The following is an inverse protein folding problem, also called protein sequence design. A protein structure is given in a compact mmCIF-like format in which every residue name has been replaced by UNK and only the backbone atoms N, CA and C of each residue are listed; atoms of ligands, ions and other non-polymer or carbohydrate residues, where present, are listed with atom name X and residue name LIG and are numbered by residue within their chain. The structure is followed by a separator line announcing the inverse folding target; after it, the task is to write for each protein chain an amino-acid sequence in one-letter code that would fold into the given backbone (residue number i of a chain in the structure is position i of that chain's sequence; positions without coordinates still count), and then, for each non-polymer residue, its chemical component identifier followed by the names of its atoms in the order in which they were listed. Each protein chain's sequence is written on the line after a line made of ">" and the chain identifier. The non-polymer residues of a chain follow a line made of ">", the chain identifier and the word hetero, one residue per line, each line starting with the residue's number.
data_IF_666793805869
#
_entry.id   IF_666793805869
#
_cell.length_a   1.000
_cell.length_b   1.000
_cell.length_c   1.000
_cell.angle_alpha   90.00
_cell.angle_beta   90.00
_cell.angle_gamma   90.00
#
_symmetry.space_group_name_H-M   'P 1'
#
loop_
_entity.id
_entity.type
_entity.pdbx_description
1 polymer ?
#
# COMPACT_ATOMS: atom_id res chain seq x y z
N UNK A 1 2.73 -21.68 -15.28
CA UNK A 1 2.86 -21.78 -13.39
C UNK A 1 2.36 -23.07 -13.47
N UNK A 2 3.19 -23.64 -12.58
CA UNK A 2 2.40 -25.23 -11.67
C UNK A 2 2.09 -24.57 -10.31
N UNK A 3 1.41 -25.32 -9.40
CA UNK A 3 0.42 -25.11 -8.62
C UNK A 3 1.71 -24.86 -7.46
N UNK A 4 2.51 -25.14 -7.28
CA UNK A 4 3.63 -24.34 -6.12
C UNK A 4 4.33 -23.20 -6.22
N UNK A 5 4.83 -22.97 -7.69
CA UNK A 5 5.32 -21.63 -8.07
C UNK A 5 3.94 -20.58 -8.02
N UNK A 6 2.92 -20.89 -7.98
CA UNK A 6 1.92 -19.75 -7.91
C UNK A 6 1.94 -19.79 -6.33
N UNK A 7 1.83 -20.38 -5.67
CA UNK A 7 1.89 -20.42 -3.96
C UNK A 7 2.88 -20.13 -3.83
N UNK A 8 4.36 -19.80 -4.17
CA UNK A 8 5.68 -19.07 -3.86
C UNK A 8 5.47 -17.73 -4.40
N UNK A 9 4.96 -17.61 -5.36
CA UNK A 9 4.49 -15.94 -6.26
C UNK A 9 3.45 -14.91 -4.51
N UNK A 10 2.58 -16.11 -4.59
CA UNK A 10 1.99 -15.32 -3.56
C UNK A 10 2.37 -14.91 -2.17
N UNK A 11 2.71 -15.81 -2.17
CA UNK A 11 3.48 -15.70 -0.66
C UNK A 11 5.16 -14.11 -0.62
N UNK A 12 5.65 -14.61 -1.81
CA UNK A 12 6.30 -13.29 -2.08
C UNK A 12 5.68 -11.64 -2.89
N UNK A 13 4.20 -11.81 -2.74
CA UNK A 13 3.48 -10.96 -3.03
C UNK A 13 3.00 -10.14 -1.96
N UNK A 14 2.80 -11.39 -0.80
CA UNK A 14 2.59 -10.60 0.62
C UNK A 14 3.49 -10.51 1.32
N UNK A 15 5.06 -11.02 1.24
CA UNK A 15 6.16 -10.50 2.07
C UNK A 15 7.32 -11.19 1.04
N UNK A 16 7.84 -9.95 0.34
CA UNK A 16 9.19 -10.55 -0.72
C UNK A 16 10.11 -10.71 0.30
N UNK A 17 11.01 -12.12 -0.35
CA UNK A 17 12.18 -12.12 0.74
C UNK A 17 13.49 -12.84 -0.05
N UNK A 18 14.46 -12.27 0.35
CA UNK A 18 15.83 -12.97 -0.25
C UNK A 18 15.86 -12.05 -1.85
N UNK A 19 16.80 -12.81 -2.56
CA UNK A 19 17.24 -12.22 -3.99
C UNK A 19 16.09 -12.13 -4.80
N UNK A 20 14.60 -13.23 -4.43
CA UNK A 20 13.50 -13.55 -5.73
C UNK A 20 12.88 -12.38 -4.78
N UNK A 21 12.81 -12.07 -3.27
CA UNK A 21 12.11 -10.75 -2.97
C UNK A 21 11.77 -9.66 -3.58
N UNK A 22 13.56 -9.25 -3.89
CA UNK A 22 14.25 -8.26 -4.87
C UNK A 22 13.73 -7.98 -6.31
N UNK A 23 13.23 -9.08 -6.92
CA UNK A 23 13.01 -9.28 -8.47
C UNK A 23 11.39 -9.14 -8.72
N UNK A 24 11.13 -9.63 -7.22
CA UNK A 24 8.91 -9.39 -7.40
C UNK A 24 9.14 -7.89 -6.94
N UNK A 25 9.67 -7.20 -5.57
CA UNK A 25 9.30 -6.09 -5.61
C UNK A 25 9.78 -4.88 -6.84
N UNK A 26 10.93 -5.64 -7.45
CA UNK A 26 10.86 -4.91 -8.80
C UNK A 26 9.71 -4.62 -9.65
N UNK A 27 9.54 -5.45 -9.73
CA UNK A 27 8.25 -6.29 -10.84
C UNK A 27 6.49 -5.62 -9.74
N UNK A 28 6.69 -5.44 -8.39
CA UNK A 28 5.67 -4.69 -7.84
C UNK A 28 5.48 -3.63 -8.01
N UNK A 29 6.66 -2.91 -8.00
CA UNK A 29 7.32 -1.44 -8.24
C UNK A 29 6.42 -1.00 -9.74
N UNK A 30 6.71 -1.59 -10.38
CA UNK A 30 6.62 -1.12 -12.18
C UNK A 30 5.21 -1.42 -11.95
N UNK A 31 4.28 -2.70 -11.72
CA UNK A 31 2.95 -2.62 -12.35
C UNK A 31 1.94 -2.09 -11.41
N UNK A 32 2.71 -1.41 -10.00
CA UNK A 32 1.49 -0.87 -9.16
C UNK A 32 1.75 0.34 -9.14
N UNK A 33 2.66 1.18 -9.91
CA UNK A 33 3.05 2.83 -10.29
C UNK A 33 2.32 3.72 -10.20
N UNK A 34 1.31 2.89 -11.41
CA UNK A 34 -0.44 3.74 -11.56
C UNK A 34 -0.77 3.94 -10.40
N UNK A 35 -1.18 2.72 -9.65
CA UNK A 35 -2.36 2.82 -8.25
C UNK A 35 -1.34 3.93 -7.05
N UNK A 36 -0.02 3.47 -6.92
CA UNK A 36 0.63 4.34 -6.29
C UNK A 36 0.46 6.05 -6.46
N UNK A 37 0.63 6.18 -7.66
CA UNK A 37 0.58 7.34 -8.01
C UNK A 37 -0.56 8.28 -8.07
N UNK A 38 -1.91 7.24 -8.13
CA UNK A 38 -3.48 8.18 -7.99
C UNK A 38 -3.76 7.98 -6.22
N UNK A 39 -2.83 6.83 -5.53
CA UNK A 39 -3.03 7.18 -4.25
C UNK A 39 -2.17 9.13 -3.39
N UNK A 40 -1.01 8.62 -3.84
CA UNK A 40 -0.15 9.74 -3.21
C UNK A 40 -1.26 11.79 -3.98
N UNK A 41 -1.43 11.22 -5.36
CA UNK A 41 -2.92 12.47 -5.31
C UNK A 41 -3.61 12.35 -4.75
N UNK A 42 -4.49 11.51 -4.32
CA UNK A 42 -5.99 11.67 -3.56
C UNK A 42 -5.36 12.30 -2.16
N UNK A 43 -3.90 11.60 -1.31
CA UNK A 43 -3.30 12.57 -0.58
C UNK A 43 -3.34 14.03 -0.21
N UNK A 44 -3.59 14.74 -1.54
CA UNK A 44 -3.52 15.96 -1.42
C UNK A 44 -2.78 16.47 -0.57
N UNK A 45 -1.15 16.18 -0.42
CA UNK A 45 0.06 16.81 0.22
C UNK A 45 0.27 18.14 0.48
N UNK A 46 0.64 18.55 1.09
CA UNK A 46 1.04 20.31 1.57
C UNK A 46 2.02 19.82 2.46
N UNK A 47 2.63 21.18 2.07
CA UNK A 47 3.82 21.38 3.04
C UNK A 47 3.77 21.40 4.34
N UNK A 48 4.82 20.37 4.80
CA UNK A 48 5.41 20.38 5.99
C UNK A 48 4.15 18.96 6.50
N UNK A 49 3.48 18.29 5.73
CA UNK A 49 3.00 17.32 6.56
C UNK A 49 4.01 16.27 6.77
N UNK A 50 3.25 15.46 7.65
CA UNK A 50 4.28 14.27 8.31
C UNK A 50 3.08 13.22 7.93
N UNK A 51 3.72 12.22 7.02
CA UNK A 51 3.17 10.80 6.00
C UNK A 51 3.63 9.92 6.41
N UNK A 52 2.79 9.00 6.93
CA UNK A 52 2.74 7.48 6.80
C UNK A 52 2.33 6.91 5.46
N UNK A 53 3.67 5.63 5.27
CA UNK A 53 2.87 4.24 4.12
C UNK A 53 3.09 3.00 4.59
N UNK A 54 1.74 2.74 4.71
CA UNK A 54 2.25 1.02 5.07
C UNK A 54 2.11 -0.07 3.67
N UNK A 55 2.78 -0.81 3.90
CA UNK A 55 3.76 -1.56 3.01
C UNK A 55 4.08 -0.49 1.66
N UNK A 56 5.42 -0.21 1.91
CA UNK A 56 6.26 0.69 0.91
C UNK A 56 6.80 -0.32 0.07
N UNK A 57 7.42 -1.55 0.11
CA UNK A 57 8.08 -2.27 -0.56
C UNK A 57 9.41 -1.74 -0.80
N UNK A 58 9.51 -1.40 -1.99
CA UNK A 58 11.20 -1.10 -2.30
C UNK A 58 11.85 0.45 -2.16
N UNK A 59 10.11 1.27 -2.03
CA UNK A 59 10.86 2.81 -2.10
C UNK A 59 10.27 3.44 -3.04
N UNK A 60 11.30 3.05 -4.26
CA UNK A 60 11.40 3.67 -5.38
C UNK A 60 10.45 4.61 -6.12
N UNK A 61 9.35 4.97 -5.52
CA UNK A 61 8.25 5.80 -5.83
C UNK A 61 8.41 6.89 -4.91
N UNK A 62 9.05 6.88 -3.84
CA UNK A 62 8.79 7.94 -2.64
C UNK A 62 9.68 9.48 -3.17
N UNK A 63 10.64 9.64 -4.17
CA UNK A 63 10.97 10.70 -5.08
C UNK A 63 9.73 11.52 -5.15
N UNK A 64 8.92 10.56 -6.01
CA UNK A 64 7.17 11.28 -6.67
C UNK A 64 6.51 12.14 -5.33
N UNK A 65 6.39 11.20 -4.30
CA UNK A 65 5.73 12.19 -2.87
C UNK A 65 6.54 12.69 -2.95
N UNK A 66 7.97 13.26 -2.02
CA UNK A 66 8.61 14.17 -1.75
C UNK A 66 8.48 15.13 -2.96
N UNK A 67 8.46 14.94 -4.24
CA UNK A 67 8.50 16.33 -5.13
C UNK A 67 6.95 17.14 -4.55
N UNK A 68 5.79 16.57 -3.83
CA UNK A 68 4.48 17.35 -4.27
C UNK A 68 4.32 18.51 -3.21
N UNK A 69 5.40 18.35 -2.17
CA UNK A 69 5.22 19.37 -1.64
C UNK A 69 6.57 19.69 -0.67
N UNK A 70 6.74 21.24 -0.08
CA UNK A 70 7.80 21.59 0.82
C UNK A 70 8.32 20.97 2.34
N UNK A 71 9.45 20.22 2.59
CA UNK A 71 9.36 20.37 4.22
C UNK A 71 8.60 18.88 4.66
N UNK A 72 8.27 18.01 3.84
CA UNK A 72 7.60 16.66 4.07
C UNK A 72 8.59 15.84 4.71
N UNK A 73 8.06 14.93 5.52
CA UNK A 73 8.19 14.46 6.42
C UNK A 73 8.08 12.35 6.40
N UNK A 74 8.47 11.53 5.63
CA UNK A 74 8.06 10.67 4.66
C UNK A 74 8.57 9.24 6.10
N UNK A 75 7.41 8.99 6.72
CA UNK A 75 7.76 7.10 6.78
C UNK A 75 7.24 6.36 6.17
N UNK A 76 7.97 4.89 5.99
CA UNK A 76 7.46 4.28 5.63
C UNK A 76 7.22 3.20 5.97
N UNK A 77 6.45 1.68 6.39
CA UNK A 77 6.76 0.70 7.31
C UNK A 77 6.80 -0.51 6.52
N UNK A 78 7.28 -1.43 6.23
CA UNK A 78 6.99 -3.01 5.99
C UNK A 78 7.12 -3.58 6.50
N UNK A 79 6.64 -5.13 6.27
CA UNK A 79 6.57 -6.19 7.11
C UNK A 79 8.32 -7.25 6.57
N UNK A 80 8.32 -6.78 5.33
CA UNK A 80 9.69 -7.82 4.56
C UNK A 80 10.60 -6.86 4.78
N UNK A 81 11.90 -7.70 5.53
CA UNK A 81 12.85 -7.01 6.31
C UNK A 81 14.18 -6.74 4.40
N UNK A 82 13.42 -7.45 3.60
CA UNK A 82 14.26 -7.85 2.22
C UNK A 82 13.73 -6.16 1.50
N UNK A 83 12.15 -5.79 1.58
CA UNK A 83 11.88 -4.68 0.84
C UNK A 83 12.40 -2.97 1.65
N UNK A 84 12.60 -3.42 3.09
CA UNK A 84 13.06 -2.30 4.25
C UNK A 84 14.64 -2.16 3.38
N UNK A 85 15.44 -2.91 3.95
CA UNK A 85 17.01 -2.46 3.22
C UNK A 85 17.15 -1.95 1.54
N UNK A 86 16.02 -2.62 0.25
CA UNK A 86 15.73 -2.10 -0.63
C UNK A 86 15.08 -0.69 -0.83
N UNK A 87 14.68 -0.11 0.40
CA UNK A 87 13.87 1.27 0.48
C UNK A 87 15.23 2.27 0.77
N UNK A 88 16.03 1.50 1.63
CA UNK A 88 16.69 2.35 2.57
C UNK A 88 17.46 3.08 1.16
N UNK A 89 18.39 1.49 0.40
CA UNK A 89 19.16 1.84 -0.54
C UNK A 89 18.42 2.79 -1.76
N UNK A 90 17.25 2.88 -2.32
CA UNK A 90 16.88 3.10 -3.02
C UNK A 90 16.68 4.87 -2.84
N UNK A 91 16.62 5.07 -1.07
CA UNK A 91 16.35 6.36 -1.06
C UNK A 91 17.33 7.59 -0.07
N UNK A 92 18.78 6.72 -0.59
CA UNK A 92 19.66 7.45 0.09
C UNK A 92 20.29 8.79 0.30
N UNK A 93 19.49 9.61 -1.43
CA UNK A 93 19.77 10.77 -1.06
C UNK A 93 18.33 11.70 -0.43
N UNK A 94 17.93 11.29 0.22
CA UNK A 94 16.30 11.41 1.32
C UNK A 94 16.63 11.30 3.07
N UNK A 95 17.65 10.84 3.03
CA UNK A 95 17.49 10.33 4.45
C UNK A 95 17.50 11.59 5.87
N UNK A 96 17.25 12.58 4.79
CA UNK A 96 16.91 13.82 5.91
C UNK A 96 15.49 13.50 5.85
N UNK A 97 14.45 13.44 4.73
CA UNK A 97 13.37 13.43 4.93
C UNK A 97 12.44 12.44 5.07
N UNK A 98 12.72 10.65 4.62
CA UNK A 98 12.15 9.56 4.39
C UNK A 98 13.33 8.58 5.64
N UNK A 99 12.30 8.42 5.91
CA UNK A 99 12.49 6.95 7.07
C UNK A 99 11.53 5.63 6.59
N UNK A 100 12.44 4.59 6.95
CA UNK A 100 11.92 3.04 6.73
C UNK A 100 12.23 2.22 7.87
N UNK A 101 10.80 1.91 8.55
CA UNK A 101 10.95 1.18 8.92
C UNK A 101 10.68 -0.39 9.27
N UNK A 102 11.31 -1.41 9.71
CA UNK A 102 10.56 -2.70 9.90
C UNK A 102 9.37 -2.72 10.67
N UNK A 103 8.41 -3.20 10.59
CA UNK A 103 7.28 -3.49 11.50
C UNK A 103 6.75 -5.20 11.58
N UNK A 104 6.27 -5.41 12.55
CA UNK A 104 5.94 -6.86 12.53
C UNK A 104 3.78 -7.02 11.90
N UNK A 105 3.28 -6.07 11.29
CA UNK A 105 2.34 -5.92 10.53
C UNK A 105 1.05 -6.03 11.15
N UNK A 106 1.26 -6.03 12.70
CA UNK A 106 -0.53 -6.27 13.29
C UNK A 106 -0.20 -4.58 13.86
N UNK A 107 0.84 -4.20 14.56
CA UNK A 107 0.47 -2.88 15.53
C UNK A 107 1.17 -1.95 14.95
N UNK A 108 0.54 -0.56 14.78
CA UNK A 108 1.21 0.38 14.28
C UNK A 108 2.00 1.11 15.57
N UNK A 109 3.76 0.91 15.41
CA UNK A 109 4.15 1.32 16.63
C UNK A 109 4.30 3.38 16.83
N UNK A 110 3.31 4.15 16.57
CA UNK A 110 3.27 5.36 16.28
C UNK A 110 2.52 5.75 17.99
N UNK A 111 2.78 6.78 18.18
CA UNK A 111 1.55 7.54 18.94
C UNK A 111 0.79 8.18 18.01
N UNK A 112 -0.24 8.42 18.92
CA UNK A 112 -1.61 8.85 18.88
C UNK A 112 -1.53 10.46 18.00
N UNK A 113 -2.06 10.62 16.69
CA UNK A 113 -2.67 11.56 15.91
C UNK A 113 -1.00 12.37 15.68
N UNK A 114 -0.06 11.31 15.13
CA UNK A 114 1.44 11.40 14.83
C UNK A 114 1.10 12.40 13.21
N UNK A 115 0.58 11.53 12.28
CA UNK A 115 0.70 11.58 10.83
C UNK A 115 -0.86 12.82 10.20
N UNK A 116 -0.02 13.44 9.16
CA UNK A 116 -1.27 14.39 9.12
C UNK A 116 -2.06 13.26 7.38
N UNK A 117 -1.25 12.76 6.67
CA UNK A 117 -1.41 11.42 5.75
C UNK A 117 -0.73 10.75 6.28
N UNK A 118 -2.29 9.81 5.58
CA UNK A 118 -1.96 7.92 5.58
C UNK A 118 -2.08 7.33 4.49
N UNK A 119 -1.04 6.72 3.63
CA UNK A 119 -1.48 5.51 2.98
C UNK A 119 -1.63 3.97 2.54
N UNK A 120 -1.91 3.23 1.49
CA UNK A 120 -1.26 2.12 0.98
C UNK A 120 -2.17 1.40 0.03
N UNK A 121 -1.20 0.58 -0.69
CA UNK A 121 -1.93 0.11 -1.71
C UNK A 121 -1.47 -1.45 -1.85
N UNK A 122 -2.47 -1.94 -2.25
CA UNK A 122 -2.08 -3.26 -2.48
C UNK A 122 -2.09 -4.21 -0.91
N UNK A 123 -1.93 -3.46 0.62
CA UNK A 123 -1.85 -4.40 1.39
C UNK A 123 -3.11 -5.01 2.59
N UNK A 124 -3.91 -4.52 2.05
CA UNK A 124 -5.61 -4.77 2.62
C UNK A 124 -5.60 -6.32 2.77
N UNK A 125 -5.18 -7.10 1.81
CA UNK A 125 -5.22 -8.78 1.77
C UNK A 125 -5.18 -9.41 2.76
N UNK A 126 -3.80 -8.94 2.92
CA UNK A 126 -2.89 -9.59 4.25
C UNK A 126 -2.85 -9.35 5.43
N UNK A 127 -4.21 -8.29 5.62
CA UNK A 127 -4.45 -7.89 7.12
C UNK A 127 -5.21 -8.80 8.16
N UNK A 128 -4.75 -9.45 8.86
CA UNK A 128 -4.93 -10.46 9.90
C UNK A 128 -6.21 -10.19 10.74
N UNK A 129 -6.45 -8.77 11.24
CA UNK A 129 -7.67 -8.15 12.02
C UNK A 129 -7.96 -6.85 11.44
N UNK A 130 -8.72 -6.29 10.08
CA UNK A 130 -8.37 -5.09 9.44
C UNK A 130 -9.21 -4.12 10.28
N UNK A 131 -10.39 -4.47 10.71
CA UNK A 131 -11.24 -3.59 11.54
C UNK A 131 -9.88 -2.72 12.68
N UNK A 132 -9.43 -3.90 12.87
CA UNK A 132 -8.56 -3.45 14.46
C UNK A 132 -7.44 -2.76 13.81
N UNK A 133 -7.16 -3.31 12.96
CA UNK A 133 -5.78 -2.58 12.03
C UNK A 133 -6.11 -0.47 11.37
N UNK A 134 -7.31 -1.12 10.90
CA UNK A 134 -8.65 0.47 10.58
C UNK A 134 -8.62 1.70 11.67
N UNK A 135 -8.82 0.66 13.12
CA UNK A 135 -9.23 1.67 14.36
C UNK A 135 -7.07 1.66 14.41
N UNK A 136 -6.34 1.16 14.10
CA UNK A 136 -4.75 1.72 14.41
C UNK A 136 -4.42 2.65 13.93
N UNK A 137 -4.60 3.01 12.64
CA UNK A 137 -4.88 3.75 11.68
C UNK A 137 -5.35 4.81 12.04
N UNK A 138 -6.78 4.79 12.76
CA UNK A 138 -7.36 5.95 12.82
C UNK A 138 -7.29 6.53 14.34
N UNK A 139 -6.17 6.51 15.19
CA UNK A 139 -5.46 6.49 16.04
C UNK A 139 -4.46 7.26 15.90
N UNK A 140 -3.70 6.43 14.99
CA UNK A 140 -2.27 7.29 14.64
C UNK A 140 -2.08 9.10 13.75
N UNK A 141 -3.78 8.76 12.87
CA UNK A 141 -3.93 9.77 12.36
C UNK A 141 -4.16 11.43 13.12
N UNK A 142 -4.11 12.20 12.27
CA UNK A 142 -4.28 13.62 12.93
C UNK A 142 -6.16 13.58 12.83
N UNK A 143 -6.69 14.53 13.98
CA UNK A 143 -8.22 15.24 13.44
C UNK A 143 -7.45 16.04 12.42
N UNK A 144 -8.95 15.29 11.00
CA UNK A 144 -8.94 16.48 9.99
C UNK A 144 -7.58 15.66 8.79
N UNK A 145 -6.63 14.58 9.78
CA UNK A 145 -5.95 13.80 8.51
C UNK A 145 -6.79 13.09 7.35
N UNK A 146 -5.81 12.76 6.48
CA UNK A 146 -6.42 12.03 5.39
C UNK A 146 -5.56 10.95 5.28
N UNK A 147 -6.71 9.69 5.10
CA UNK A 147 -6.04 8.30 4.48
C UNK A 147 -6.77 7.69 3.33
N UNK A 148 -5.53 7.19 2.90
CA UNK A 148 -5.86 6.78 1.04
C UNK A 148 -5.92 5.12 1.43
N UNK A 149 -6.76 4.73 0.79
CA UNK A 149 -6.33 2.86 0.40
C UNK A 149 -6.75 2.48 -0.97
N UNK A 150 -6.29 1.54 -1.45
CA UNK A 150 -5.97 1.69 -2.90
C UNK A 150 -5.40 0.03 -3.08
N UNK A 151 -6.80 -0.43 -3.85
CA UNK A 151 -6.33 -2.01 -3.65
C UNK A 151 -7.41 -2.18 -5.09
N UNK A 152 -6.73 -2.96 -5.72
CA UNK A 152 -7.70 -4.06 -6.65
C UNK A 152 -8.68 -5.02 -6.43
N UNK A 153 -9.91 -4.15 -7.00
CA UNK A 153 -11.11 -4.99 -7.38
C UNK A 153 -11.33 -6.14 -7.48
N UNK A 154 -11.89 -7.04 -6.25
CA UNK A 154 -11.81 -8.79 -6.43
C UNK A 154 -12.61 -9.35 -8.01
N UNK A 155 -13.38 -8.66 -8.87
CA UNK A 155 -13.75 -9.01 -10.12
C UNK A 155 -12.48 -8.79 -10.77
N UNK A 156 -11.61 -8.05 -10.80
CA UNK A 156 -10.15 -8.45 -11.44
C UNK A 156 -9.20 -9.31 -10.80
N UNK A 157 -8.88 -9.36 -9.57
CA UNK A 157 -8.10 -9.88 -8.79
C UNK A 157 -8.57 -11.37 -8.81
N UNK A 158 -9.63 -12.03 -8.72
CA UNK A 158 -10.25 -13.40 -8.72
C UNK A 158 -9.50 -13.95 -9.84
N UNK A 159 -9.32 -13.27 -10.94
CA UNK A 159 -8.87 -13.64 -12.54
C UNK A 159 -7.06 -14.35 -11.88
N UNK A 160 -6.91 -13.69 -11.83
CA UNK A 160 -5.37 -14.11 -10.97
C UNK A 160 -4.89 -15.04 -10.66
N UNK A 161 -4.37 -16.32 -11.46
CA UNK A 161 -3.88 -17.48 -10.46
C UNK A 161 -3.28 -17.73 -8.94
N UNK A 162 -2.44 -16.43 -8.99
CA UNK A 162 -1.97 -16.66 -7.33
C UNK A 162 -2.53 -16.13 -6.79
N UNK A 163 -3.85 -15.49 -6.49
CA UNK A 163 -5.02 -15.38 -5.56
C UNK A 163 -5.83 -16.20 -4.86
N UNK A 164 -6.01 -17.10 -4.75
CA UNK A 164 -6.33 -18.41 -3.97
C UNK A 164 -5.82 -18.41 -3.13
N UNK A 165 -4.05 -18.29 -2.93
CA UNK A 165 -3.57 -18.81 -2.35
C UNK A 165 -2.86 -17.82 -1.08
N UNK A 166 -3.32 -16.69 -0.63
CA UNK A 166 -2.85 -16.02 0.45
C UNK A 166 -3.62 -14.78 0.28
N UNK A 167 -4.78 -14.50 -0.36
CA UNK A 167 -5.33 -13.15 -0.76
C UNK A 167 -6.64 -13.17 -0.33
N UNK A 168 -6.82 -12.53 0.76
CA UNK A 168 -8.52 -11.99 0.91
C UNK A 168 -8.79 -10.33 0.46
N UNK A 169 -9.70 -10.95 -0.75
CA UNK A 169 -10.32 -10.03 -1.90
C UNK A 169 -11.45 -9.30 -1.72
N UNK A 170 -11.42 -7.72 -1.92
CA UNK A 170 -12.33 -7.40 -1.64
C UNK A 170 -13.34 -6.05 -2.97
N UNK A 171 -14.51 -6.25 -2.69
CA UNK A 171 -15.34 -5.24 -3.56
C UNK A 171 -15.71 -3.75 -2.91
N UNK A 172 -16.02 -3.07 -3.91
CA UNK A 172 -16.02 -1.92 -2.74
C UNK A 172 -17.27 -2.09 -1.92
N UNK A 173 -18.41 -2.52 -1.88
CA UNK A 173 -19.23 -3.26 -0.97
C UNK A 173 -18.72 -3.23 0.61
N UNK A 174 -17.83 -4.99 0.31
CA UNK A 174 -16.92 -5.23 1.12
C UNK A 174 -16.08 -4.26 1.57
N UNK A 175 -15.93 -3.70 1.17
CA UNK A 175 -14.37 -2.37 2.08
C UNK A 175 -15.54 -1.09 2.74
N UNK A 176 -16.45 -0.76 2.42
CA UNK A 176 -17.38 0.07 2.16
C UNK A 176 -17.82 -0.49 4.14
N UNK A 177 -18.14 -1.69 4.17
CA UNK A 177 -19.20 -2.45 5.37
C UNK A 177 -17.93 -2.44 6.07
N UNK A 178 -16.46 -3.22 6.17
CA UNK A 178 -15.62 -3.13 6.85
C UNK A 178 -14.83 -1.55 7.31
N UNK A 179 -15.11 -0.34 6.37
CA UNK A 179 -14.17 0.94 6.99
C UNK A 179 -15.52 1.31 7.94
N UNK A 180 -17.18 0.76 7.82
CA UNK A 180 -18.00 1.12 8.57
C UNK A 180 -18.46 0.69 9.67
N UNK A 181 -17.68 -0.55 9.81
CA UNK A 181 -17.37 -1.21 11.31
C UNK A 181 -16.28 -1.04 12.14
N UNK A 182 -15.69 0.18 11.55
CA UNK A 182 -14.29 0.73 12.24
C UNK A 182 -14.88 2.17 12.93
N UNK A 183 -13.55 3.37 13.29
CA UNK A 183 -13.99 4.33 13.68
C UNK A 183 -13.96 5.22 12.86
N UNK A 184 -13.51 5.27 11.49
CA UNK A 184 -14.17 5.72 10.30
C UNK A 184 -15.60 6.05 9.54
N UNK A 185 -16.06 7.22 9.42
CA UNK A 185 -17.30 7.08 9.07
C UNK A 185 -17.37 8.07 7.58
N UNK A 186 -16.53 8.65 7.18
CA UNK A 186 -16.62 9.27 5.74
C UNK A 186 -15.62 8.93 4.76
N UNK A 187 -16.32 8.12 3.35
CA UNK A 187 -14.93 8.00 2.53
C UNK A 187 -16.15 8.34 1.15
N UNK A 188 -14.70 8.76 0.31
CA UNK A 188 -14.63 8.79 -0.46
C UNK A 188 -14.63 7.71 -1.59
N UNK A 189 -14.95 7.13 -2.54
CA UNK A 189 -14.25 6.03 -3.54
C UNK A 189 -14.31 6.80 -5.18
N UNK A 190 -13.58 6.18 -5.46
CA UNK A 190 -13.01 6.42 -6.99
C UNK A 190 -12.41 5.66 -7.27
N UNK A 191 -13.18 4.91 -8.77
CA UNK A 191 -13.38 3.68 -9.20
C UNK A 191 -11.90 3.90 -10.77
N UNK A 192 -10.94 3.24 -10.99
CA UNK A 192 -10.30 3.70 -12.15
C UNK A 192 -9.73 2.22 -12.69
N UNK A 193 -9.41 2.42 -13.94
CA UNK A 193 -8.98 1.37 -14.87
C UNK A 193 -7.80 1.85 -15.51
N UNK A 194 -6.60 0.54 -15.70
CA UNK A 194 -5.43 1.35 -16.12
C UNK A 194 -4.91 -0.23 -16.84
N UNK A 195 -4.16 0.28 -17.66
CA UNK A 195 -3.28 -1.15 -18.39
C UNK A 195 -1.86 -1.57 -18.11
N UNK A 196 -1.66 -2.94 -17.13
CA UNK A 196 -0.45 -3.04 -17.00
C UNK A 196 -0.26 -4.41 -17.52
N UNK A 197 1.49 -4.80 -17.47
CA UNK A 197 1.66 -6.00 -17.78
C UNK A 197 1.55 -7.03 -16.62
N UNK A 198 0.90 -8.21 -16.99
CA UNK A 198 0.82 -9.23 -16.16
C UNK A 198 2.16 -10.01 -15.58
N UNK A 199 1.95 -9.92 -13.97
CA UNK A 199 2.67 -10.67 -13.25
C UNK A 199 2.94 -12.02 -13.42
N UNK A 200 2.23 -12.64 -14.62
CA UNK A 200 2.42 -14.15 -14.84
C UNK A 200 3.15 -14.43 -16.23
N UNK A 201 3.20 -13.61 -16.57
CA UNK A 201 3.16 -13.58 -18.27
C UNK A 201 3.82 -11.77 -18.93
N UNK A 202 3.85 -12.06 -20.53
CA UNK A 202 4.03 -10.92 -20.82
C UNK A 202 2.69 -9.95 -21.99
N UNK A 203 1.72 -10.33 -21.27
CA UNK A 203 0.56 -9.99 -21.92
C UNK A 203 0.42 -8.43 -21.16
N UNK A 204 -0.33 -7.97 -21.68
CA UNK A 204 -0.99 -6.35 -21.05
C UNK A 204 -2.61 -6.96 -20.63
N UNK A 205 -3.16 -6.68 -19.21
CA UNK A 205 -4.13 -6.72 -18.44
C UNK A 205 -4.69 -5.34 -18.29
N UNK A 206 -5.86 -4.99 -18.61
CA UNK A 206 -6.85 -3.86 -17.95
C UNK A 206 -7.12 -4.36 -16.61
N UNK A 207 -6.36 -3.93 -15.36
CA UNK A 207 -6.68 -3.94 -14.27
C UNK A 207 -7.46 -2.64 -13.85
N UNK A 208 -8.65 -3.19 -13.02
CA UNK A 208 -10.18 -2.16 -12.33
C UNK A 208 -9.28 -2.38 -10.70
N UNK A 209 -9.09 -0.93 -10.28
CA UNK A 209 -8.75 -0.71 -8.89
C UNK A 209 -9.73 0.55 -8.30
N UNK A 210 -9.18 0.51 -6.86
CA UNK A 210 -10.75 1.59 -6.10
C UNK A 210 -9.15 2.27 -5.36
N UNK A 211 -9.59 3.65 -5.25
CA UNK A 211 -8.69 4.54 -4.06
C UNK A 211 -10.12 4.95 -3.43
N UNK A 212 -9.87 4.87 -2.66
CA UNK A 212 -10.68 5.42 -0.99
C UNK A 212 -9.81 6.61 -0.48
N UNK A 213 -10.69 7.88 -0.42
CA UNK A 213 -10.02 8.63 0.10
C UNK A 213 -10.59 8.95 1.64
N UNK A 214 -10.11 8.50 2.71
CA UNK A 214 -11.02 8.50 4.06
C UNK A 214 -10.55 9.75 4.65
N UNK A 215 -11.23 10.21 5.32
CA UNK A 215 -10.89 11.46 6.25
C UNK A 215 -11.62 10.93 8.00
N UNK A 216 -10.86 11.81 9.16
CA UNK A 216 -10.83 11.51 10.65
C UNK A 216 -11.47 12.98 10.82
#
# INVERSE_FOLDING_TARGET
>A
MEQNELKILAQNLANPQGEKGIEIGEMMNETNLGMTLESIKALSVEDGNHILEIGHGNGRHVENLLARAENLRYIGIDISETMHIEAEKNNTKFQDKAEFVLYEGEILPFEDKTFDKIFTVNTVYFWKNPVNFLNGIYRILKDNGTFVLTFGQRNFMEKLPFTPYNFKLYNNDEMEQLISESHFKRMKISEKEEEIKSKTGEEFIKRKYTVLTINK
#
